data_IF_757226175486
#
_entry.id   IF_757226175486
#
_cell.length_a   1.000
_cell.length_b   1.000
_cell.length_c   1.000
_cell.angle_alpha   90.00
_cell.angle_beta   90.00
_cell.angle_gamma   90.00
#
_symmetry.space_group_name_H-M   'P 1'
#
loop_
_entity.id
_entity.type
_entity.pdbx_description
1 polymer ?
#
# COMPACT_ATOMS: atom_id res chain seq x y z
N UNK A 1 16.12 1.24 -1.25
CA UNK A 1 16.70 -0.26 -2.06
C UNK A 1 14.93 -0.71 -2.65
N UNK A 2 15.41 -1.39 -3.60
CA UNK A 2 13.92 -1.30 -4.65
C UNK A 2 13.01 -2.53 -3.63
N UNK A 3 11.49 -2.31 -3.98
CA UNK A 3 10.92 -3.60 -3.54
C UNK A 3 11.21 -4.81 -4.08
N UNK A 4 10.40 -5.65 -2.69
CA UNK A 4 10.96 -7.06 -3.62
C UNK A 4 9.35 -7.56 -2.64
N UNK A 5 8.65 -8.67 -3.65
CA UNK A 5 7.57 -9.57 -3.18
C UNK A 5 8.30 -11.16 -2.20
N UNK A 6 8.71 -11.02 -1.73
CA UNK A 6 10.02 -11.94 -1.26
C UNK A 6 8.62 -13.33 -0.41
N UNK A 7 7.98 -14.35 -0.53
CA UNK A 7 7.23 -15.25 0.10
C UNK A 7 7.86 -15.91 1.58
N UNK A 8 7.26 -16.15 2.23
CA UNK A 8 6.00 -16.32 2.68
C UNK A 8 5.09 -14.89 2.95
N UNK A 9 6.14 -14.30 3.46
CA UNK A 9 5.69 -12.81 4.21
C UNK A 9 5.19 -11.38 3.57
N UNK A 10 6.01 -11.35 2.62
CA UNK A 10 6.18 -10.16 1.70
C UNK A 10 6.36 -9.38 2.76
N UNK A 11 7.21 -9.21 3.72
CA UNK A 11 8.30 -8.00 4.48
C UNK A 11 9.42 -7.30 3.35
N UNK A 12 9.73 -8.24 2.66
CA UNK A 12 10.84 -7.34 1.62
C UNK A 12 10.07 -5.96 1.05
N UNK A 13 8.76 -5.70 0.44
CA UNK A 13 8.17 -5.16 -0.04
C UNK A 13 8.78 -4.02 0.76
N UNK A 14 8.47 -4.21 2.25
CA UNK A 14 9.06 -2.46 3.04
C UNK A 14 7.83 -1.65 3.46
N UNK A 15 8.05 -1.08 4.44
CA UNK A 15 6.42 -0.19 5.02
C UNK A 15 5.80 0.46 3.73
N UNK A 16 4.81 1.20 4.09
CA UNK A 16 3.70 2.07 3.64
C UNK A 16 4.52 3.18 2.94
N UNK A 17 4.38 3.25 1.07
CA UNK A 17 4.88 4.30 0.96
C UNK A 17 4.22 5.91 1.48
N UNK A 18 5.54 6.50 2.08
CA UNK A 18 4.99 7.91 2.59
C UNK A 18 6.27 9.42 2.87
N UNK A 19 5.95 9.48 1.95
CA UNK A 19 6.71 10.55 1.36
C UNK A 19 6.81 11.85 2.58
N UNK A 20 5.69 11.90 2.55
CA UNK A 20 5.11 13.12 3.71
C UNK A 20 5.34 12.73 4.76
N UNK A 21 5.76 11.39 5.53
CA UNK A 21 6.36 11.06 7.12
C UNK A 21 4.89 11.25 7.85
N UNK A 22 3.84 11.29 6.90
CA UNK A 22 2.52 11.09 8.25
C UNK A 22 2.34 10.05 8.85
N UNK A 23 0.92 10.07 9.63
CA UNK A 23 0.50 8.94 10.48
C UNK A 23 -0.22 8.02 9.38
N UNK A 24 -0.57 6.73 9.79
CA UNK A 24 -1.46 5.54 8.83
C UNK A 24 -2.76 6.32 9.01
N UNK A 25 -3.44 6.05 7.78
CA UNK A 25 -5.09 5.67 7.99
C UNK A 25 -5.64 7.14 7.36
N UNK A 26 -6.83 6.86 6.65
CA UNK A 26 -7.38 7.89 5.54
C UNK A 26 -8.52 8.39 6.69
N UNK A 27 -8.50 8.09 7.88
CA UNK A 27 -9.71 8.69 9.02
C UNK A 27 -8.67 8.84 10.15
N UNK A 28 -7.38 8.76 10.09
CA UNK A 28 -6.73 9.15 11.22
C UNK A 28 -6.39 10.96 11.22
N UNK A 29 -6.63 11.46 11.80
CA UNK A 29 -6.10 13.16 11.85
C UNK A 29 -4.44 13.69 11.61
N UNK A 30 -3.61 12.52 12.19
CA UNK A 30 -2.12 12.90 11.55
C UNK A 30 -1.84 12.12 10.69
N UNK A 31 -2.54 11.40 9.85
CA UNK A 31 -2.68 10.32 8.65
C UNK A 31 -3.12 11.20 7.45
N UNK A 32 -3.04 10.68 6.04
CA UNK A 32 -2.35 9.49 5.74
C UNK A 32 -1.21 9.06 5.27
N UNK A 33 -0.77 7.93 5.23
CA UNK A 33 0.64 7.35 4.25
C UNK A 33 0.19 8.26 3.09
N UNK A 34 0.74 8.04 1.74
CA UNK A 34 0.65 8.44 0.36
C UNK A 34 0.46 7.15 -0.41
N UNK A 35 0.32 6.12 0.36
CA UNK A 35 0.29 4.77 -0.11
C UNK A 35 -1.11 4.01 0.29
N UNK A 36 -1.53 4.92 1.35
CA UNK A 36 -2.53 4.50 1.86
C UNK A 36 -4.05 4.33 0.85
N UNK A 37 -4.85 3.31 0.91
CA UNK A 37 -5.92 3.38 -0.04
C UNK A 37 -7.27 2.57 0.98
N UNK A 38 -8.36 2.96 -0.36
CA UNK A 38 -9.58 2.17 0.69
C UNK A 38 -9.65 0.65 0.55
N UNK A 39 -10.17 0.02 1.70
CA UNK A 39 -10.00 -1.48 1.32
C UNK A 39 -11.23 -2.06 -0.23
N UNK A 40 -10.79 -3.18 -0.52
CA UNK A 40 -11.50 -3.81 -1.43
C UNK A 40 -12.60 -4.91 -0.73
N UNK A 41 -13.61 -5.36 -1.44
CA UNK A 41 -14.26 -6.27 -1.34
C UNK A 41 -14.20 -7.47 -2.12
N UNK A 42 -13.74 -8.47 -1.24
CA UNK A 42 -13.91 -9.84 -2.12
C UNK A 42 -15.18 -10.71 -2.13
N UNK A 43 -15.55 -10.98 -3.66
CA UNK A 43 -16.87 -11.80 -3.41
C UNK A 43 -17.11 -13.06 -2.89
N UNK A 44 -17.80 -13.80 -2.64
CA UNK A 44 -18.06 -15.05 -1.83
C UNK A 44 -17.21 -15.93 -2.45
N UNK A 45 -16.95 -15.95 -3.80
CA UNK A 45 -15.75 -17.04 -4.68
C UNK A 45 -14.09 -16.45 -4.76
N UNK A 46 -13.57 -16.00 -3.85
CA UNK A 46 -12.59 -15.23 -3.05
C UNK A 46 -12.22 -14.26 -4.62
N UNK A 47 -12.98 -13.80 -5.35
CA UNK A 47 -12.69 -12.18 -6.48
C UNK A 47 -12.70 -10.97 -6.16
N UNK A 48 -11.91 -10.86 -6.62
CA UNK A 48 -12.16 -8.96 -6.29
C UNK A 48 -12.20 -8.48 -7.88
N UNK A 49 -12.56 -6.80 -7.75
CA UNK A 49 -12.37 -6.46 -9.30
C UNK A 49 -12.76 -4.76 -8.28
N UNK A 50 -11.25 -4.41 -8.66
CA UNK A 50 -12.33 -3.33 -7.76
C UNK A 50 -11.02 -1.65 -8.94
N UNK A 51 -11.68 -0.31 -9.00
CA UNK A 51 -10.65 0.78 -9.13
C UNK A 51 -11.00 1.33 -8.46
N UNK A 52 -9.41 1.85 -8.20
CA UNK A 52 -9.11 2.97 -6.98
C UNK A 52 -8.25 3.91 -7.49
N UNK A 53 -8.72 5.03 -7.68
CA UNK A 53 -7.96 6.30 -7.69
C UNK A 53 -7.30 7.05 -6.21
N UNK A 54 -5.86 6.29 -6.53
CA UNK A 54 -5.07 7.42 -5.10
C UNK A 54 -4.75 8.40 -6.00
N UNK A 55 -4.81 9.52 -5.30
CA UNK A 55 -4.11 11.27 -5.35
C UNK A 55 -3.37 11.21 -4.76
N UNK A 56 -2.94 10.63 -4.05
CA UNK A 56 -1.34 10.73 -3.52
C UNK A 56 0.05 10.27 -3.86
N UNK A 57 -0.36 9.89 -5.12
CA UNK A 57 1.03 9.23 -5.64
C UNK A 57 0.91 9.58 -7.63
N UNK A 58 2.00 9.45 -8.11
CA UNK A 58 1.67 9.91 -9.47
C UNK A 58 2.79 8.66 -10.17
N UNK A 59 3.06 8.99 -11.52
CA UNK A 59 4.42 8.49 -12.38
C UNK A 59 5.49 9.22 -13.03
N UNK A 60 5.19 10.62 -12.41
CA UNK A 60 6.30 11.71 -12.39
C UNK A 60 7.36 11.01 -11.87
N UNK A 61 8.70 11.98 -11.81
CA UNK A 61 9.79 11.77 -10.83
C UNK A 61 10.36 13.02 -9.54
N UNK A 62 9.01 13.08 -9.22
CA UNK A 62 8.97 13.52 -7.92
C UNK A 62 8.83 12.84 -6.44
N UNK A 63 8.77 13.31 -5.05
CA UNK A 63 8.91 12.49 -3.88
C UNK A 63 7.27 11.82 -4.03
N UNK A 64 6.58 11.88 -4.62
CA UNK A 64 5.01 11.06 -5.12
C UNK A 64 5.24 10.09 -5.81
N UNK A 65 6.20 10.31 -6.71
CA UNK A 65 7.01 8.92 -8.26
C UNK A 65 6.41 7.53 -6.99
N UNK A 66 5.56 6.74 -7.65
CA UNK A 66 5.57 5.14 -7.69
C UNK A 66 6.79 4.32 -7.77
N UNK A 67 7.44 5.04 -8.27
CA UNK A 67 8.85 4.74 -9.18
C UNK A 67 9.84 5.20 -7.89
N UNK A 68 10.03 6.00 -6.89
CA UNK A 68 10.82 6.57 -6.01
C UNK A 68 11.43 5.04 -5.81
N UNK A 69 13.07 5.21 -5.34
CA UNK A 69 13.56 4.32 -4.51
C UNK A 69 13.83 2.99 -5.46
N UNK A 70 13.48 3.06 -6.69
CA UNK A 70 13.50 1.97 -7.87
C UNK A 70 12.32 1.03 -7.69
N UNK A 71 11.02 2.12 -7.30
CA UNK A 71 9.81 1.16 -7.43
C UNK A 71 8.97 1.09 -6.31
N UNK A 72 7.75 0.66 -6.40
CA UNK A 72 7.01 0.46 -5.10
C UNK A 72 5.94 -0.75 -5.10
N UNK A 73 5.20 -1.27 -4.03
CA UNK A 73 4.66 -2.72 -4.18
C UNK A 73 3.12 -2.39 -3.94
N UNK A 74 2.67 -2.93 -4.48
CA UNK A 74 1.19 -2.85 -4.16
C UNK A 74 0.77 -4.41 -3.06
N UNK A 75 0.25 -4.41 -1.75
CA UNK A 75 0.50 -5.46 -1.12
C UNK A 75 -1.31 -4.96 -0.54
N UNK A 76 -1.89 -6.77 -0.50
CA UNK A 76 -3.03 -7.02 -0.20
C UNK A 76 -2.52 -8.09 0.88
N UNK A 77 -3.76 -7.27 1.97
CA UNK A 77 -3.42 -7.93 4.15
C UNK A 77 -4.55 -9.14 4.04
N UNK A 78 -4.78 -9.67 5.09
CA UNK A 78 -5.46 -11.10 5.43
C UNK A 78 -6.23 -10.02 6.14
N UNK A 79 -6.73 -9.01 6.47
CA UNK A 79 -7.94 -8.72 7.39
C UNK A 79 -8.55 -6.86 6.65
N UNK A 80 -9.14 -6.67 6.94
CA UNK A 80 -9.57 -5.06 6.74
C UNK A 80 -8.91 -4.27 7.56
N UNK A 81 -8.53 -3.41 6.54
CA UNK A 81 -7.83 -1.79 7.42
C UNK A 81 -8.77 -1.31 8.03
N UNK A 82 -8.85 -0.51 9.35
CA UNK A 82 -9.23 0.04 10.30
C UNK A 82 -9.49 1.34 10.06
N UNK A 83 -8.30 1.57 9.18
CA UNK A 83 -8.15 3.49 8.54
C UNK A 83 -7.54 4.06 9.61
N UNK A 84 -7.15 3.65 10.52
CA UNK A 84 -6.74 4.79 11.62
C UNK A 84 -5.75 4.64 11.95
N UNK A 85 -5.19 3.14 12.44
CA UNK A 85 -3.92 2.71 13.71
C UNK A 85 -2.82 2.74 12.80
N UNK A 86 -1.67 3.48 13.43
CA UNK A 86 -0.23 3.16 13.29
C UNK A 86 0.19 1.32 13.36
N UNK A 87 1.41 0.49 12.03
CA UNK A 87 1.66 1.71 11.02
C UNK A 87 0.61 1.41 9.80
N UNK A 88 -0.44 0.28 10.15
CA UNK A 88 -0.65 -0.40 8.91
C UNK A 88 -2.45 -0.86 9.07
N UNK A 89 -3.04 -0.02 9.88
CA UNK A 89 -4.82 -0.41 10.13
C UNK A 89 -5.09 -1.31 10.64
N UNK A 90 -4.03 -2.30 11.61
CA UNK A 90 -4.42 -3.29 12.03
C UNK A 90 -4.68 -4.63 10.83
N UNK A 91 -4.40 -4.50 9.86
CA UNK A 91 -4.65 -5.06 8.48
C UNK A 91 -4.37 -6.61 8.66
N UNK A 92 -3.00 -6.41 9.60
CA UNK A 92 -2.84 -8.39 9.45
C UNK A 92 -1.82 -8.85 8.90
N UNK A 93 -1.58 -10.08 8.29
CA UNK A 93 -0.93 -10.58 7.59
C UNK A 93 -0.65 -10.17 5.66
N UNK A 94 0.81 -9.91 5.22
CA UNK A 94 0.63 -9.71 3.85
C UNK A 94 -0.05 -11.31 3.32
N UNK A 95 -0.61 -11.10 2.21
CA UNK A 95 -1.17 -12.45 1.67
C UNK A 95 -1.21 -12.05 0.47
N UNK A 96 -0.67 -11.37 -0.35
CA UNK A 96 -0.15 -11.57 -2.09
C UNK A 96 0.57 -9.60 -1.83
N UNK A 97 1.38 -9.89 -2.96
CA UNK A 97 2.46 -8.49 -3.09
C UNK A 97 2.86 -8.32 -4.89
N UNK A 98 2.46 -7.20 -5.18
CA UNK A 98 2.99 -7.12 -6.97
C UNK A 98 3.96 -5.94 -7.10
N UNK A 99 5.03 -6.02 -7.42
CA UNK A 99 5.95 -4.97 -7.71
C UNK A 99 5.66 -4.01 -8.48
N UNK A 100 5.71 -2.66 -8.84
CA UNK A 100 5.81 -1.76 -9.93
C UNK A 100 6.69 -1.07 -9.77
N UNK A 101 7.36 -1.03 -11.08
CA UNK A 101 8.80 -0.59 -11.28
C UNK A 101 8.21 0.12 -12.85
N UNK A 102 9.53 0.84 -13.38
CA UNK A 102 9.61 1.60 -14.62
C UNK A 102 9.48 -0.13 -15.46
N UNK A 103 9.15 0.21 -16.95
CA UNK A 103 9.50 -1.10 -18.12
C UNK A 103 10.82 -0.84 -18.55
#
# INVERSE_FOLDING_TARGET
MPPKCDPPDFKSAGPHFNPDNKKHGLENPEGHHAGDMQNITVDAQGKAKTKIVNKDVNWGNDSHSIFSHGGTALVIHAKADDMKTDPAGNAGDRIACGVTTKP
#
